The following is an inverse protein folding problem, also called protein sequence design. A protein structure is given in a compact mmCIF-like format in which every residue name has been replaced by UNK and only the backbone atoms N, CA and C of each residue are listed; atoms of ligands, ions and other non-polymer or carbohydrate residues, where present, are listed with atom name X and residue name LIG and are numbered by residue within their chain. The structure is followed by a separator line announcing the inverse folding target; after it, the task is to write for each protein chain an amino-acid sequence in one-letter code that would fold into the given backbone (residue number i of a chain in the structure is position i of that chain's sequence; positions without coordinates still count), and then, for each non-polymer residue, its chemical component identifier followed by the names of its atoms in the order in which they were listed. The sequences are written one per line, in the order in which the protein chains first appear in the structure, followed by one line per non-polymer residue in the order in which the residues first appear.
data_IF_346472560009
#
_entry.id   IF_346472560009
#
_cell.length_a   1.000
_cell.length_b   1.000
_cell.length_c   1.000
_cell.angle_alpha   90.00
_cell.angle_beta   90.00
_cell.angle_gamma   90.00
#
_symmetry.space_group_name_H-M   'P 1'
#
loop_
_entity.id
_entity.type
_entity.pdbx_description
1 polymer ?
#
# COMPACT_ATOMS: atom_id res chain seq x y z
N UNK A 1 -3.07 18.48 -30.28
CA UNK A 1 -3.39 17.40 -30.40
C UNK A 1 -4.17 16.71 -29.79
N UNK A 2 -3.42 15.95 -28.84
CA UNK A 2 -3.82 14.89 -27.83
C UNK A 2 -5.29 15.59 -27.13
N UNK A 3 -5.19 16.53 -26.34
CA UNK A 3 -6.21 17.20 -26.06
C UNK A 3 -8.02 17.32 -26.31
N UNK A 4 -7.64 17.21 -28.00
CA UNK A 4 -9.04 17.33 -28.69
C UNK A 4 -9.83 15.89 -28.60
N UNK A 5 -8.94 14.53 -28.67
CA UNK A 5 -9.22 13.12 -28.43
C UNK A 5 -10.07 12.92 -26.88
N UNK A 6 -9.59 13.74 -26.04
CA UNK A 6 -10.29 13.38 -24.73
C UNK A 6 -11.62 14.40 -24.65
N UNK A 7 -11.48 15.06 -25.57
CA UNK A 7 -13.07 16.02 -25.54
C UNK A 7 -14.11 14.90 -26.56
N UNK A 8 -13.32 14.68 -27.44
CA UNK A 8 -14.23 13.72 -28.58
C UNK A 8 -14.97 12.36 -27.98
N UNK A 9 -14.22 11.92 -27.18
CA UNK A 9 -14.89 10.39 -26.24
C UNK A 9 -15.26 10.88 -25.28
N UNK A 10 -15.33 11.91 -24.91
CA UNK A 10 -16.79 12.68 -24.45
C UNK A 10 -18.33 12.80 -24.90
N UNK A 11 -17.41 13.29 -25.90
CA UNK A 11 -19.13 13.68 -26.69
C UNK A 11 -19.88 12.43 -26.83
N UNK A 12 -19.25 11.49 -27.53
CA UNK A 12 -19.72 10.42 -28.03
C UNK A 12 -20.94 9.68 -26.98
N UNK A 13 -20.76 9.88 -25.41
CA UNK A 13 -21.57 9.67 -24.73
C UNK A 13 -23.01 10.11 -24.53
N UNK A 14 -23.68 10.52 -25.45
CA UNK A 14 -24.85 11.19 -25.35
C UNK A 14 -25.66 10.83 -26.40
N UNK A 15 -25.61 9.53 -27.30
CA UNK A 15 -26.39 9.11 -28.41
C UNK A 15 -26.54 7.72 -28.62
N UNK A 16 -27.16 7.03 -27.90
CA UNK A 16 -27.86 6.13 -28.12
C UNK A 16 -29.08 5.77 -27.12
N UNK A 17 -30.06 5.81 -27.59
CA UNK A 17 -31.50 5.49 -26.16
C UNK A 17 -32.10 4.23 -26.73
N UNK A 18 -32.64 3.15 -25.66
CA UNK A 18 -33.54 1.82 -25.78
C UNK A 18 -32.63 1.01 -26.74
N UNK A 19 -32.55 -0.29 -26.64
CA UNK A 19 -33.90 -1.51 -26.35
C UNK A 19 -33.20 -2.92 -25.66
N UNK A 20 -34.00 -3.43 -24.91
CA UNK A 20 -35.14 -3.89 -24.65
C UNK A 20 -35.46 -4.02 -23.02
N UNK A 21 -35.66 -5.35 -22.74
CA UNK A 21 -36.45 -5.18 -21.36
C UNK A 21 -36.77 -7.12 -21.00
N UNK A 22 -36.80 -7.97 -20.09
CA UNK A 22 -37.60 -9.53 -19.54
C UNK A 22 -35.87 -10.29 -19.80
N UNK A 23 -36.16 -11.56 -19.11
CA UNK A 23 -37.12 -11.79 -18.70
C UNK A 23 -36.83 -12.83 -17.37
N UNK A 24 -37.93 -13.53 -16.56
CA UNK A 24 -37.85 -14.34 -15.04
C UNK A 24 -37.17 -13.85 -13.93
N UNK A 25 -37.73 -14.65 -13.15
CA UNK A 25 -37.76 -14.68 -11.77
C UNK A 25 -37.32 -16.19 -11.21
N UNK A 26 -36.72 -16.96 -10.32
CA UNK A 26 -36.81 -17.73 -9.67
C UNK A 26 -36.53 -17.40 -8.02
N UNK A 27 -37.12 -18.00 -7.19
CA UNK A 27 -36.58 -17.95 -5.79
C UNK A 27 -35.94 -19.36 -5.54
N UNK A 28 -34.96 -19.64 -5.34
CA UNK A 28 -34.83 -20.45 -4.11
C UNK A 28 -34.20 -20.32 -2.93
N UNK A 29 -35.11 -20.71 -1.83
CA UNK A 29 -34.75 -20.70 -0.50
C UNK A 29 -33.69 -21.50 0.38
N UNK A 30 -32.88 -21.84 -0.17
CA UNK A 30 -31.87 -22.77 0.65
C UNK A 30 -31.49 -22.54 1.85
N UNK A 31 -32.05 -23.13 2.87
CA UNK A 31 -31.58 -22.99 4.83
C UNK A 31 -30.28 -22.93 4.70
N UNK A 32 -29.78 -22.53 5.33
CA UNK A 32 -28.35 -22.74 5.65
C UNK A 32 -28.04 -23.07 7.61
N UNK A 33 -27.84 -24.58 7.88
CA UNK A 33 -27.57 -25.00 9.33
C UNK A 33 -26.50 -23.95 9.76
N UNK A 34 -26.87 -23.52 10.88
CA UNK A 34 -25.69 -22.72 11.75
C UNK A 34 -24.63 -23.32 12.24
N UNK A 35 -23.10 -23.41 11.59
CA UNK A 35 -22.32 -24.09 12.48
C UNK A 35 -20.99 -23.25 12.01
N UNK A 36 -20.62 -22.94 13.59
CA UNK A 36 -19.73 -22.43 13.81
C UNK A 36 -18.42 -22.23 13.10
N UNK A 37 -18.74 -21.80 11.62
CA UNK A 37 -17.44 -22.17 10.97
C UNK A 37 -16.16 -20.56 11.60
N UNK A 38 -15.27 -20.45 12.24
CA UNK A 38 -13.88 -20.43 12.71
C UNK A 38 -13.24 -19.45 11.52
N UNK A 39 -13.36 -18.54 10.72
CA UNK A 39 -13.70 -17.95 9.48
C UNK A 39 -11.92 -17.51 9.46
N UNK A 40 -11.31 -18.74 8.84
CA UNK A 40 -9.54 -18.31 8.60
C UNK A 40 -9.87 -17.39 7.43
N UNK A 41 -8.87 -16.44 7.83
CA UNK A 41 -8.85 -14.93 6.93
C UNK A 41 -8.48 -15.75 5.99
N UNK A 42 -8.46 -15.58 4.26
CA UNK A 42 -8.48 -16.01 3.03
C UNK A 42 -7.55 -15.39 3.01
N UNK A 43 -6.13 -15.72 2.29
CA UNK A 43 -4.98 -15.07 2.12
C UNK A 43 -5.65 -13.88 0.76
N UNK A 44 -5.04 -12.31 1.28
CA UNK A 44 -5.00 -11.39 0.23
C UNK A 44 -4.93 -11.07 -0.98
N UNK A 45 -5.66 -12.03 -1.90
CA UNK A 45 -5.42 -12.05 -3.11
C UNK A 45 -5.19 -10.85 -3.91
N UNK A 46 -4.42 -10.23 -4.50
CA UNK A 46 -3.86 -9.23 -4.89
C UNK A 46 -4.28 -9.22 -5.83
N UNK A 47 -5.62 -8.10 -6.97
CA UNK A 47 -5.52 -8.02 -7.97
C UNK A 47 -4.70 -7.78 -8.63
N UNK A 48 -4.15 -8.34 -10.13
CA UNK A 48 -2.60 -8.54 -11.04
C UNK A 48 -3.06 -7.48 -11.54
N UNK A 49 -2.26 -6.78 -12.81
CA UNK A 49 -2.60 -5.48 -13.18
C UNK A 49 -3.64 -5.60 -14.01
N UNK A 50 -3.24 -6.88 -15.23
CA UNK A 50 -4.33 -7.19 -16.43
C UNK A 50 -5.78 -7.53 -15.94
N UNK A 51 -6.15 -7.71 -14.51
CA UNK A 51 -7.49 -8.07 -13.83
C UNK A 51 -7.92 -6.77 -13.91
N UNK A 52 -7.31 -6.06 -13.44
CA UNK A 52 -7.70 -4.41 -13.64
C UNK A 52 -8.05 -3.79 -14.98
N UNK A 53 -7.32 -4.07 -15.59
CA UNK A 53 -7.55 -3.30 -16.85
C UNK A 53 -8.62 -4.14 -17.21
N UNK A 54 -8.74 -5.57 -17.32
CA UNK A 54 -9.95 -6.44 -17.80
C UNK A 54 -11.43 -5.45 -17.02
N UNK A 55 -11.30 -5.29 -15.82
CA UNK A 55 -12.47 -4.70 -15.64
C UNK A 55 -12.90 -3.41 -15.74
N UNK A 56 -11.67 -2.72 -16.00
CA UNK A 56 -12.11 -1.22 -16.63
C UNK A 56 -12.77 -1.52 -18.09
N UNK A 57 -11.85 -2.45 -18.95
CA UNK A 57 -12.82 -2.44 -20.06
C UNK A 57 -14.18 -3.27 -20.58
N UNK A 58 -14.27 -4.13 -19.29
CA UNK A 58 -15.63 -4.28 -19.16
C UNK A 58 -16.97 -3.62 -18.77
N UNK A 59 -16.38 -2.49 -17.97
CA UNK A 59 -16.76 -1.63 -17.31
C UNK A 59 -17.46 -0.64 -19.02
N UNK A 60 -16.20 -0.47 -19.54
CA UNK A 60 -16.61 0.69 -20.31
C UNK A 60 -17.59 0.09 -21.69
N UNK A 61 -17.59 -1.23 -22.05
CA UNK A 61 -18.17 -1.52 -22.55
C UNK A 61 -19.53 -1.94 -22.07
N UNK A 62 -20.06 -1.28 -20.71
CA UNK A 62 -20.99 -1.51 -19.98
C UNK A 62 -21.92 -2.46 -19.38
N UNK A 63 -21.17 -3.24 -19.00
CA UNK A 63 -21.68 -4.84 -18.65
C UNK A 63 -21.58 -4.42 -16.57
N UNK A 64 -22.57 -5.16 -16.44
CA UNK A 64 -23.33 -5.36 -15.15
C UNK A 64 -22.23 -5.40 -14.24
N UNK A 65 -21.92 -5.08 -13.18
CA UNK A 65 -20.66 -5.80 -11.68
C UNK A 65 -20.86 -7.06 -11.61
N UNK A 66 -21.97 -7.41 -11.84
CA UNK A 66 -22.79 -9.19 -11.34
C UNK A 66 -22.00 -10.25 -12.83
N UNK A 67 -21.62 -9.24 -13.72
CA UNK A 67 -21.27 -10.35 -14.90
C UNK A 67 -19.34 -9.94 -15.00
N UNK A 68 -18.63 -8.99 -14.69
CA UNK A 68 -17.45 -8.15 -14.95
C UNK A 68 -17.13 -9.24 -13.67
N UNK A 69 -17.87 -9.42 -12.52
CA UNK A 69 -17.32 -10.15 -11.41
C UNK A 69 -17.43 -11.85 -11.98
N UNK A 70 -18.44 -12.58 -12.76
CA UNK A 70 -17.99 -13.48 -13.19
C UNK A 70 -17.25 -13.96 -14.41
N UNK A 71 -16.81 -13.13 -15.04
CA UNK A 71 -15.47 -12.99 -16.23
C UNK A 71 -14.25 -13.20 -15.53
N UNK A 72 -14.03 -12.20 -14.26
CA UNK A 72 -12.49 -11.78 -13.82
C UNK A 72 -12.49 -12.86 -12.85
N UNK A 73 -13.26 -13.72 -11.76
CA UNK A 73 -13.50 -14.85 -11.22
C UNK A 73 -12.82 -13.87 -9.54
N UNK A 74 -13.30 -12.32 -9.61
CA UNK A 74 -12.85 -11.69 -8.81
C UNK A 74 -14.15 -11.59 -7.58
N UNK A 75 -14.50 -11.27 -6.55
CA UNK A 75 -15.71 -10.62 -5.92
C UNK A 75 -16.20 -9.48 -6.70
N UNK A 76 -17.03 -9.20 -6.01
CA UNK A 76 -17.69 -8.02 -6.72
C UNK A 76 -18.00 -6.41 -6.39
N UNK A 77 -17.10 -6.64 -4.47
CA UNK A 77 -16.74 -5.68 -3.85
C UNK A 77 -15.63 -5.23 -4.28
N UNK A 78 -14.75 -6.11 -5.21
CA UNK A 78 -13.53 -5.79 -5.29
C UNK A 78 -13.49 -4.97 -6.83
N UNK A 79 -14.62 -5.30 -8.09
CA UNK A 79 -14.37 -5.01 -8.86
C UNK A 79 -15.30 -3.76 -9.05
N UNK A 80 -16.26 -3.26 -7.80
CA UNK A 80 -17.06 -1.79 -8.11
C UNK A 80 -15.70 -0.97 -7.04
N UNK A 81 -14.76 -1.78 -6.51
CA UNK A 81 -13.67 -0.60 -5.74
C UNK A 81 -12.91 -0.35 -6.60
N UNK A 82 -12.69 -0.98 -8.07
CA UNK A 82 -11.91 -0.93 -9.02
C UNK A 82 -12.50 0.46 -10.17
N UNK A 83 -13.60 -0.39 -10.10
CA UNK A 83 -14.42 1.00 -10.88
C UNK A 83 -14.59 1.96 -10.41
N UNK A 84 -15.03 2.15 -9.32
CA UNK A 84 -15.01 3.67 -7.89
C UNK A 84 -13.77 4.36 -8.33
N UNK A 85 -12.44 3.49 -8.34
CA UNK A 85 -11.17 4.52 -8.17
C UNK A 85 -11.19 5.27 -10.25
N UNK A 86 -11.57 3.99 -10.78
CA UNK A 86 -11.08 4.51 -12.20
C UNK A 86 -11.66 5.66 -12.69
N UNK A 87 -13.07 5.67 -12.04
CA UNK A 87 -13.81 6.78 -12.38
C UNK A 87 -13.93 8.24 -11.08
N UNK A 88 -12.95 8.21 -10.14
CA UNK A 88 -13.04 9.51 -9.77
C UNK A 88 -11.03 9.28 -9.82
N UNK A 89 -10.49 8.81 -10.50
CA UNK A 89 -8.58 8.74 -10.40
C UNK A 89 -8.01 9.14 -12.02
N UNK A 90 -8.84 7.94 -12.46
CA UNK A 90 -8.16 7.79 -14.10
C UNK A 90 -6.92 7.07 -14.03
N UNK A 91 -6.98 5.87 -12.65
CA UNK A 91 -6.19 4.72 -12.62
C UNK A 91 -6.76 3.44 -11.84
N UNK A 92 -6.29 2.69 -12.42
CA UNK A 92 -6.39 1.49 -11.48
C UNK A 92 -5.77 1.00 -10.35
N UNK A 93 -4.70 1.29 -10.64
CA UNK A 93 -2.97 1.51 -9.42
C UNK A 93 -3.81 1.58 -8.39
N UNK A 94 -2.85 1.02 -7.38
CA UNK A 94 -2.63 0.80 -5.78
C UNK A 94 -1.68 2.05 -5.39
N UNK A 95 -2.93 2.68 -4.58
CA UNK A 95 -1.73 4.02 -4.20
C UNK A 95 -0.40 4.06 -3.22
N UNK A 96 0.32 4.42 -3.83
CA UNK A 96 1.80 3.92 -2.86
C UNK A 96 1.52 3.87 -1.59
N UNK A 97 1.98 3.62 -0.35
CA UNK A 97 1.75 3.92 0.69
C UNK A 97 3.00 4.15 1.21
N UNK A 98 3.06 5.24 1.38
CA UNK A 98 3.98 6.41 2.27
C UNK A 98 4.62 5.30 3.43
N UNK A 99 5.79 5.47 3.66
CA UNK A 99 6.16 5.02 4.82
C UNK A 99 5.49 5.51 6.18
N UNK A 100 5.60 5.11 7.12
CA UNK A 100 5.40 5.57 8.47
C UNK A 100 6.25 6.54 8.66
N UNK A 101 5.53 7.96 9.55
CA UNK A 101 6.72 8.98 9.72
C UNK A 101 8.31 8.30 10.88
N UNK A 102 9.43 8.45 10.06
CA UNK A 102 10.39 8.45 10.83
C UNK A 102 11.01 8.56 12.22
N UNK A 103 11.40 8.05 13.13
CA UNK A 103 11.66 8.59 15.23
C UNK A 103 12.79 9.46 14.85
N UNK A 104 13.06 9.57 13.34
CA UNK A 104 14.04 11.07 13.58
C UNK A 104 14.31 11.68 12.13
N UNK A 105 14.79 13.05 12.70
CA UNK A 105 15.07 13.67 10.98
C UNK A 105 16.41 13.19 10.85
N UNK A 106 16.38 13.93 9.40
CA UNK A 106 17.74 14.45 8.61
C UNK A 106 18.38 14.74 8.97
N UNK A 107 18.43 15.89 10.41
CA UNK A 107 19.48 16.84 10.97
C UNK A 107 19.87 15.37 12.21
N UNK A 108 19.15 14.52 13.01
CA UNK A 108 19.62 13.68 13.66
C UNK A 108 20.11 12.91 13.47
N UNK A 109 20.32 12.17 11.93
CA UNK A 109 20.56 11.28 10.90
C UNK A 109 22.20 11.49 10.76
N UNK A 110 22.13 12.59 10.56
CA UNK A 110 23.46 13.12 10.43
C UNK A 110 24.39 13.53 11.83
N UNK A 111 23.96 13.65 12.53
CA UNK A 111 24.19 13.93 13.60
C UNK A 111 24.84 12.28 14.32
N UNK A 112 23.98 11.37 14.46
CA UNK A 112 24.21 9.90 14.56
C UNK A 112 25.51 9.67 13.86
N UNK A 113 25.63 9.67 12.34
CA UNK A 113 26.95 9.18 11.14
C UNK A 113 27.94 9.59 11.73
N UNK A 114 27.50 11.45 12.00
CA UNK A 114 28.90 11.92 12.61
C UNK A 114 30.30 11.87 13.85
N UNK A 115 29.40 11.05 14.41
CA UNK A 115 29.25 10.85 16.46
C UNK A 115 30.02 9.70 15.81
N UNK A 116 29.24 8.47 15.53
CA UNK A 116 29.86 6.75 14.64
C UNK A 116 31.11 7.24 14.30
N UNK A 117 31.87 8.21 12.71
CA UNK A 117 32.43 8.34 12.63
C UNK A 117 34.14 9.07 12.92
N UNK A 118 33.52 9.70 14.18
CA UNK A 118 33.76 10.77 15.23
C UNK A 118 34.79 10.00 15.93
N UNK A 119 34.07 8.89 16.60
CA UNK A 119 34.29 7.94 18.12
C UNK A 119 33.64 6.79 17.50
N UNK A 120 34.43 6.03 17.36
CA UNK A 120 34.44 4.15 16.75
C UNK A 120 33.85 3.47 18.08
N UNK A 121 34.34 4.25 19.72
CA UNK A 121 34.24 3.61 20.60
C UNK A 121 32.50 3.57 21.24
N UNK A 122 31.80 4.80 20.87
CA UNK A 122 30.35 4.86 21.35
C UNK A 122 29.15 3.94 20.48
N UNK A 123 28.51 3.63 22.09
CA UNK A 123 27.78 2.49 21.88
C UNK A 123 26.96 3.41 21.12
N UNK A 124 25.73 2.16 20.18
CA UNK A 124 24.01 2.73 19.56
C UNK A 124 23.51 3.40 20.65
N UNK A 125 23.62 2.90 22.45
CA UNK A 125 22.62 3.16 23.55
C UNK A 125 23.51 4.72 23.72
N UNK A 126 24.91 4.81 23.73
CA UNK A 126 25.15 6.29 24.32
C UNK A 126 25.10 7.23 23.35
N UNK A 127 24.44 6.90 22.20
CA UNK A 127 24.22 8.08 21.36
C UNK A 127 22.95 8.11 20.53
N UNK A 128 21.54 7.62 21.62
CA UNK A 128 20.66 7.13 21.46
C UNK A 128 20.53 8.63 22.80
N UNK A 129 21.06 8.37 24.09
CA UNK A 129 21.19 9.26 25.21
C UNK A 129 21.50 10.98 24.56
N UNK A 130 22.65 10.58 23.97
CA UNK A 130 22.88 12.07 23.60
C UNK A 130 21.96 13.07 22.67
N UNK A 131 21.51 12.05 21.64
CA UNK A 131 20.12 12.79 21.02
C UNK A 131 18.91 13.24 21.71
N UNK A 132 18.44 12.16 22.62
CA UNK A 132 17.71 12.77 23.83
C UNK A 132 17.76 13.12 24.69
N UNK A 133 19.13 13.73 25.04
CA UNK A 133 19.44 15.48 25.42
C UNK A 133 19.44 16.68 24.55
N UNK A 134 19.11 16.62 23.73
CA UNK A 134 18.80 17.37 22.41
C UNK A 134 17.60 17.57 21.62
N UNK A 135 17.26 16.41 21.37
CA UNK A 135 15.80 16.42 21.13
C UNK A 135 14.48 15.83 22.42
N UNK A 136 13.20 16.50 21.65
CA UNK A 136 11.93 16.02 22.58
C UNK A 136 11.78 14.79 22.60
N UNK A 137 12.01 13.49 21.90
CA UNK A 137 12.03 13.00 21.38
C UNK A 137 12.87 11.28 21.65
N UNK A 138 11.91 10.04 22.78
CA UNK A 138 13.45 9.17 22.94
C UNK A 138 13.55 8.18 21.65
N UNK A 139 14.72 7.77 21.45
CA UNK A 139 15.41 7.03 20.12
C UNK A 139 15.90 6.14 20.27
N UNK A 140 15.25 4.74 20.28
CA UNK A 140 16.02 3.71 20.60
C UNK A 140 17.08 3.27 20.14
N UNK A 141 18.06 3.00 21.07
CA UNK A 141 19.41 1.95 20.18
C UNK A 141 19.66 0.98 19.23
N UNK A 142 18.37 0.52 19.11
CA UNK A 142 17.84 -0.34 17.28
C UNK A 142 17.70 0.79 16.55
N UNK A 143 16.79 2.00 16.75
CA UNK A 143 16.57 3.02 15.81
C UNK A 143 18.49 3.51 15.16
N UNK A 144 19.08 3.63 15.97
CA UNK A 144 20.35 4.03 16.15
C UNK A 144 21.12 3.23 15.33
N UNK A 145 20.93 2.06 15.79
CA UNK A 145 21.80 0.71 14.50
C UNK A 145 21.30 0.80 13.05
N UNK A 146 20.12 1.09 12.90
CA UNK A 146 19.35 0.55 12.02
C UNK A 146 19.37 2.12 10.82
N UNK A 147 19.95 3.03 11.30
CA UNK A 147 20.14 4.62 10.86
C UNK A 147 21.98 4.38 10.16
N UNK A 148 22.57 3.60 11.32
CA UNK A 148 23.96 3.36 10.86
C UNK A 148 23.97 2.82 9.53
N UNK A 149 23.46 1.59 9.87
CA UNK A 149 22.82 0.50 8.52
C UNK A 149 22.26 1.12 7.48
N UNK A 150 21.38 1.57 7.33
CA UNK A 150 20.95 2.76 6.31
C UNK A 150 22.23 3.13 5.41
N UNK A 151 23.16 4.17 6.29
CA UNK A 151 24.32 4.63 5.70
C UNK A 151 25.47 4.07 5.68
N UNK A 152 25.35 2.69 5.76
CA UNK A 152 26.11 1.77 5.11
C UNK A 152 27.51 1.29 6.60
N UNK A 153 27.25 2.06 7.67
CA UNK A 153 27.90 2.04 8.81
C UNK A 153 27.96 0.80 9.79
N UNK A 154 28.79 0.32 9.92
CA UNK A 154 28.21 -1.10 11.14
C UNK A 154 28.47 -0.76 12.50
N UNK A 155 27.35 -0.41 13.04
CA UNK A 155 27.24 -0.03 14.78
C UNK A 155 28.25 -0.61 15.54
N UNK A 156 29.20 0.22 15.98
CA UNK A 156 30.34 -0.43 17.03
C UNK A 156 29.95 -1.42 18.04
N UNK A 157 30.45 -2.30 17.93
CA UNK A 157 30.64 -3.22 19.32
C UNK A 157 31.65 -3.18 19.96
N UNK A 158 31.95 -2.66 20.96
CA UNK A 158 33.20 -2.63 21.91
C UNK A 158 33.28 -3.85 22.43
N UNK A 159 34.66 -4.93 21.66
CA UNK A 159 35.20 -6.23 22.05
C UNK A 159 35.46 -5.96 23.71
N UNK A 160 34.60 -7.05 24.16
CA UNK A 160 34.92 -6.96 25.75
C UNK A 160 35.79 -7.41 26.52
N UNK A 161 37.19 -6.84 26.85
CA UNK A 161 38.50 -6.93 28.25
C UNK A 161 39.91 -7.05 26.88
N UNK A 162 40.00 -6.05 26.27
CA UNK A 162 41.24 -5.79 26.31
C UNK A 162 41.74 -4.58 27.07
N UNK A 163 42.26 -4.73 28.30
CA UNK A 163 42.89 -3.66 29.32
C UNK A 163 44.09 -3.72 28.71
N UNK A 164 44.91 -2.52 27.81
CA UNK A 164 45.92 -2.25 27.50
C UNK A 164 46.41 -1.53 28.91
N UNK A 165 47.59 -1.98 29.31
CA UNK A 165 48.18 -1.60 30.97
C UNK A 165 49.31 -1.20 30.71
#
# INVERSE_FOLDING_TARGET
MERHLKVLIKAWRFRRFQVQRLCFSTRFFKKQSVTSRRKQRSAFDQVYEFDRMRIVAYQDCGLSFREIRSRVGRNQTTVMRICDRWMKKGTTDRRDQSHPPQCTTSREDRQIVRREVTDRSVTPRTVAQHIESVTPHSVSGRTIRHRLQQSGLSASHPLLGLTLT
#
